data_IF_152272543384
#
_entry.id   IF_152272543384
#
_cell.length_a   1.000
_cell.length_b   1.000
_cell.length_c   1.000
_cell.angle_alpha   90.00
_cell.angle_beta   90.00
_cell.angle_gamma   90.00
#
_symmetry.space_group_name_H-M   'P 1'
#
loop_
_entity.id
_entity.type
_entity.pdbx_description
1 polymer ?
#
# COMPACT_ATOMS: atom_id res chain seq x y z
N UNK A 1 14.20 -12.60 -15.76
CA UNK A 1 12.89 -13.23 -15.28
C UNK A 1 11.93 -11.72 -15.55
N UNK A 2 10.44 -12.39 -14.77
CA UNK A 2 9.82 -10.49 -14.65
C UNK A 2 9.39 -10.79 -13.48
N UNK A 3 8.43 -9.82 -13.26
CA UNK A 3 7.53 -9.31 -11.87
C UNK A 3 6.59 -8.88 -12.33
N UNK A 4 5.32 -9.02 -12.22
CA UNK A 4 4.24 -9.28 -12.18
C UNK A 4 3.58 -7.71 -11.29
N UNK A 5 2.63 -6.69 -11.85
CA UNK A 5 2.02 -5.99 -11.13
C UNK A 5 0.72 -6.59 -11.58
N UNK A 6 -0.27 -6.97 -10.04
CA UNK A 6 -1.48 -7.03 -10.36
C UNK A 6 -2.19 -6.38 -9.90
N UNK A 7 -3.83 -5.56 -10.71
CA UNK A 7 -4.58 -5.08 -10.21
C UNK A 7 -5.97 -5.68 -9.71
N UNK A 8 -6.09 -6.12 -8.15
CA UNK A 8 -6.52 -6.56 -7.57
C UNK A 8 -8.33 -6.64 -7.94
N UNK A 9 -8.86 -5.26 -8.25
CA UNK A 9 -9.69 -4.66 -8.64
C UNK A 9 -10.54 -5.44 -10.32
N UNK A 10 -9.92 -5.17 -11.16
CA UNK A 10 -10.18 -5.10 -12.57
C UNK A 10 -9.47 -6.57 -13.15
N UNK A 11 -8.47 -7.24 -12.33
CA UNK A 11 -7.91 -8.40 -12.13
C UNK A 11 -6.90 -8.31 -13.86
N UNK A 12 -6.45 -7.25 -14.35
CA UNK A 12 -5.34 -7.01 -14.89
C UNK A 12 -4.18 -7.07 -14.62
N UNK A 13 -3.29 -7.33 -15.48
CA UNK A 13 -1.88 -7.43 -14.97
C UNK A 13 -1.01 -6.78 -15.90
N UNK A 14 0.37 -6.15 -15.53
CA UNK A 14 1.49 -5.99 -16.02
C UNK A 14 2.84 -6.08 -15.89
N UNK A 15 3.67 -7.21 -16.63
CA UNK A 15 4.85 -7.40 -16.53
C UNK A 15 6.40 -6.25 -16.25
N UNK A 16 7.04 -7.06 -15.71
CA UNK A 16 8.16 -6.17 -15.85
C UNK A 16 9.26 -6.34 -15.94
N UNK A 17 10.51 -5.69 -16.24
CA UNK A 17 11.99 -6.81 -16.26
C UNK A 17 12.08 -6.69 -15.33
N UNK A 18 12.72 -8.15 -14.92
CA UNK A 18 13.49 -7.86 -13.50
C UNK A 18 14.95 -8.93 -13.84
N UNK A 19 15.83 -8.34 -14.02
CA UNK A 19 17.37 -9.34 -14.14
C UNK A 19 18.09 -8.24 -13.06
N UNK A 20 18.13 -8.70 -12.02
CA UNK A 20 19.14 -7.97 -10.82
C UNK A 20 20.47 -8.12 -11.00
N UNK A 21 21.35 -8.01 -11.60
CA UNK A 21 22.89 -8.04 -11.65
C UNK A 21 23.62 -7.36 -10.97
N UNK A 22 24.32 -8.21 -9.73
CA UNK A 22 24.93 -7.36 -9.05
C UNK A 22 23.96 -7.37 -7.66
N UNK A 23 22.65 -7.76 -7.59
CA UNK A 23 21.32 -7.87 -6.61
C UNK A 23 20.96 -9.28 -6.21
N UNK A 24 20.18 -9.62 -5.38
CA UNK A 24 19.42 -10.72 -4.87
C UNK A 24 18.51 -10.41 -3.87
N UNK A 25 17.31 -10.90 -4.81
CA UNK A 25 16.11 -11.05 -3.94
C UNK A 25 16.24 -12.86 -2.84
N UNK A 26 16.08 -11.97 -1.59
CA UNK A 26 16.16 -12.59 -0.16
C UNK A 26 15.14 -13.14 -0.10
N UNK A 27 14.16 -14.36 0.52
CA UNK A 27 12.75 -14.38 1.25
C UNK A 27 13.51 -14.91 2.52
N UNK A 28 12.89 -14.63 3.69
CA UNK A 28 13.46 -14.38 5.33
C UNK A 28 12.00 -15.00 5.75
N UNK A 29 11.89 -16.13 6.11
CA UNK A 29 11.23 -16.97 6.85
C UNK A 29 10.89 -16.96 8.66
N UNK A 30 10.06 -15.72 9.03
CA UNK A 30 10.19 -15.92 10.70
C UNK A 30 9.70 -16.66 11.22
N UNK A 31 9.34 -17.70 11.06
CA UNK A 31 8.76 -18.94 11.44
C UNK A 31 7.41 -18.47 12.66
N UNK A 32 6.80 -17.30 12.32
CA UNK A 32 5.51 -17.14 12.78
C UNK A 32 4.36 -17.85 12.36
N UNK A 33 3.33 -18.27 12.83
CA UNK A 33 2.46 -18.78 12.25
C UNK A 33 1.36 -17.72 12.33
N UNK A 34 1.04 -17.12 11.24
CA UNK A 34 0.06 -16.59 10.97
C UNK A 34 -1.48 -16.84 10.88
N UNK A 35 -2.26 -16.74 11.91
CA UNK A 35 -3.35 -16.85 11.92
C UNK A 35 -3.82 -16.03 10.86
N UNK A 36 -4.83 -16.85 10.03
CA UNK A 36 -5.32 -15.58 8.72
C UNK A 36 -6.54 -14.34 9.78
N UNK A 37 -7.16 -15.10 10.75
CA UNK A 37 -8.36 -14.18 11.44
C UNK A 37 -7.41 -13.76 12.77
N UNK A 38 -6.03 -12.70 12.30
CA UNK A 38 -5.56 -12.64 13.66
C UNK A 38 -6.76 -10.80 13.93
N UNK A 39 -6.51 -10.36 15.03
CA UNK A 39 -7.50 -9.13 15.32
C UNK A 39 -7.03 -8.15 14.50
N UNK A 40 -5.58 -8.12 14.79
CA UNK A 40 -4.74 -6.85 14.19
C UNK A 40 -5.14 -7.01 12.79
N UNK A 41 -4.43 -7.64 11.60
CA UNK A 41 -5.38 -7.59 10.03
C UNK A 41 -6.90 -6.87 10.22
N UNK A 42 -7.67 -7.24 11.41
CA UNK A 42 -9.33 -6.49 11.08
C UNK A 42 -9.49 -5.07 11.62
N UNK A 43 -8.74 -5.25 12.75
CA UNK A 43 -8.15 -3.69 13.18
C UNK A 43 -7.61 -3.02 12.13
N UNK A 44 -6.41 -3.04 10.86
CA UNK A 44 -6.11 -2.35 10.17
C UNK A 44 -6.99 -2.13 9.01
N UNK A 45 -8.14 -3.17 8.38
CA UNK A 45 -9.25 -3.23 7.73
C UNK A 45 -10.12 -2.01 8.23
N UNK A 46 -10.66 -2.37 9.54
CA UNK A 46 -11.63 -1.57 9.97
C UNK A 46 -11.07 -0.12 9.57
N UNK A 47 -9.99 0.48 10.10
CA UNK A 47 -9.26 1.77 10.12
C UNK A 47 -9.57 2.36 8.45
N UNK A 48 -9.45 1.48 7.81
CA UNK A 48 -9.25 1.81 5.99
C UNK A 48 -11.13 1.79 6.29
N UNK A 49 -11.91 1.32 6.77
CA UNK A 49 -13.40 1.42 6.11
C UNK A 49 -13.56 2.69 6.89
N UNK A 50 -13.37 3.01 8.38
CA UNK A 50 -13.96 4.35 9.26
C UNK A 50 -13.02 5.56 8.23
N UNK A 51 -12.23 5.57 7.16
CA UNK A 51 -11.84 6.32 6.62
C UNK A 51 -12.81 6.64 5.39
N UNK A 52 -12.37 6.03 4.31
CA UNK A 52 -13.48 6.28 3.70
C UNK A 52 -14.91 6.36 3.70
N UNK A 53 -15.10 5.96 4.82
CA UNK A 53 -17.00 6.40 5.32
C UNK A 53 -16.79 7.67 5.73
N UNK A 54 -15.57 8.31 6.40
CA UNK A 54 -15.51 9.98 6.45
C UNK A 54 -15.34 10.86 4.76
N UNK A 55 -14.44 10.34 4.19
CA UNK A 55 -14.45 10.50 2.77
C UNK A 55 -16.04 10.69 1.51
N UNK A 56 -17.02 9.59 2.11
CA UNK A 56 -18.00 9.63 1.63
C UNK A 56 -18.70 10.68 2.11
N UNK A 57 -18.58 10.60 3.39
CA UNK A 57 -19.23 11.76 4.03
C UNK A 57 -18.89 13.36 3.92
N UNK A 58 -17.47 13.59 3.77
CA UNK A 58 -16.87 14.65 3.30
C UNK A 58 -17.06 15.38 1.65
N UNK A 59 -17.18 14.21 0.91
CA UNK A 59 -17.39 14.60 -0.49
C UNK A 59 -18.82 13.58 -1.25
N UNK A 60 -20.00 14.13 -1.46
CA UNK A 60 -20.96 13.41 -1.23
C UNK A 60 -21.20 13.23 -2.92
N UNK A 61 -20.21 14.36 -3.41
CA UNK A 61 -20.27 14.41 -5.04
C UNK A 61 -19.08 12.89 -5.58
N UNK A 62 -18.50 12.55 -4.86
CA UNK A 62 -17.75 11.67 -5.57
C UNK A 62 -17.61 10.07 -4.42
N UNK A 63 -17.87 9.33 -5.21
CA UNK A 63 -17.72 7.88 -4.59
C UNK A 63 -16.36 7.26 -4.24
N UNK A 64 -16.27 6.63 -2.84
CA UNK A 64 -14.90 6.12 -2.42
C UNK A 64 -15.68 4.63 -2.21
N UNK A 65 -14.93 3.64 -3.13
CA UNK A 65 -15.16 1.59 -1.95
C UNK A 65 -14.12 1.55 -1.12
N UNK A 66 -13.02 2.60 -2.06
CA UNK A 66 -11.27 1.96 -1.10
C UNK A 66 -10.67 3.40 -0.74
N UNK A 67 -9.71 3.00 -0.13
CA UNK A 67 -8.60 4.19 -0.22
C UNK A 67 -7.57 4.23 -1.45
N UNK A 68 -8.04 3.34 -2.28
CA UNK A 68 -7.46 3.78 -3.62
C UNK A 68 -8.05 4.99 -4.47
N UNK A 69 -9.31 4.81 -3.74
CA UNK A 69 -10.41 6.04 -5.07
C UNK A 69 -9.66 7.68 -4.67
N UNK A 70 -9.06 7.71 -2.95
CA UNK A 70 -8.70 9.05 -2.83
C UNK A 70 -7.34 9.72 -3.28
N UNK A 71 -7.31 10.72 -3.54
CA UNK A 71 -6.03 11.22 -3.43
C UNK A 71 -5.59 11.69 -2.24
N UNK A 72 -4.00 12.71 -2.09
CA UNK A 72 -3.46 13.46 -1.01
C UNK A 72 -4.27 14.10 -0.17
N UNK A 73 -5.19 15.44 -1.22
CA UNK A 73 -5.47 16.03 -0.99
C UNK A 73 -7.33 16.22 -0.34
N UNK A 74 -7.72 14.81 -0.67
CA UNK A 74 -8.75 14.34 0.03
C UNK A 74 -8.62 13.53 1.31
N UNK A 75 -7.65 12.79 1.51
CA UNK A 75 -6.77 12.00 2.49
C UNK A 75 -6.70 13.29 3.63
N UNK A 76 -6.14 14.14 3.52
CA UNK A 76 -5.75 15.08 4.24
C UNK A 76 -7.32 16.58 4.92
N UNK A 77 -7.89 16.68 3.88
CA UNK A 77 -9.51 16.78 4.41
C UNK A 77 -10.25 16.39 5.40
N UNK A 78 -10.14 15.41 5.43
CA UNK A 78 -11.02 14.10 6.48
C UNK A 78 -10.09 13.99 7.63
N UNK A 79 -8.96 14.64 7.84
CA UNK A 79 -7.88 14.25 8.89
C UNK A 79 -8.54 14.05 10.64
N UNK A 80 -9.69 15.59 10.22
CA UNK A 80 -9.80 15.90 11.94
C UNK A 80 -11.62 15.25 12.32
N UNK A 81 -11.63 14.28 10.97
CA UNK A 81 -12.72 13.58 11.07
C UNK A 81 -12.81 12.04 11.64
N UNK A 82 -11.33 11.68 11.88
CA UNK A 82 -11.03 10.37 12.23
C UNK A 82 -10.16 10.22 13.41
N UNK A 83 -9.83 9.17 13.56
CA UNK A 83 -8.71 8.87 14.89
C UNK A 83 -7.41 8.86 14.41
N UNK A 84 -6.44 9.19 14.97
CA UNK A 84 -4.86 9.51 15.05
C UNK A 84 -4.61 8.23 14.15
N UNK A 85 -5.08 7.49 15.04
CA UNK A 85 -4.55 5.98 14.15
C UNK A 85 -5.41 5.14 13.31
N UNK A 86 -6.44 5.44 13.03
CA UNK A 86 -7.47 5.68 11.80
C UNK A 86 -6.64 6.04 10.19
N UNK A 87 -6.36 7.31 10.57
CA UNK A 87 -5.08 8.05 9.91
C UNK A 87 -4.00 7.70 9.24
N UNK A 88 -3.55 7.30 10.36
CA UNK A 88 -2.17 6.71 10.42
C UNK A 88 -1.98 5.22 9.72
N UNK A 89 -2.74 4.27 9.63
CA UNK A 89 -2.97 3.63 8.51
C UNK A 89 -3.84 3.70 7.29
N UNK A 90 -4.28 4.79 7.57
CA UNK A 90 -4.79 5.01 6.22
C UNK A 90 -3.43 5.64 4.81
N UNK A 91 -2.87 6.97 6.11
CA UNK A 91 -2.07 7.60 4.91
C UNK A 91 -0.39 6.64 4.29
N UNK A 92 -0.48 5.31 5.24
CA UNK A 92 0.45 4.24 4.83
C UNK A 92 0.03 3.68 3.66
N UNK A 93 -1.28 2.98 3.65
CA UNK A 93 -2.14 2.37 2.59
C UNK A 93 -2.10 3.24 1.36
N UNK A 94 -2.10 4.48 1.47
CA UNK A 94 -2.26 5.58 0.08
C UNK A 94 -0.86 5.68 -0.60
N UNK A 95 0.37 5.41 0.47
CA UNK A 95 2.16 5.70 0.47
C UNK A 95 2.09 4.15 -0.13
N UNK A 96 1.48 3.01 -0.01
CA UNK A 96 1.91 1.73 -0.55
C UNK A 96 1.55 2.03 -2.17
N UNK A 97 0.12 2.71 -2.51
CA UNK A 97 0.34 2.63 -4.02
C UNK A 97 1.04 3.31 -4.76
N UNK A 98 1.11 4.64 -4.35
CA UNK A 98 2.65 5.41 -4.62
C UNK A 98 3.85 4.62 -4.94
N UNK A 99 4.46 3.97 -3.99
CA UNK A 99 5.30 2.77 -3.66
C UNK A 99 5.62 1.79 -4.84
N UNK A 100 4.19 1.37 -4.87
CA UNK A 100 3.91 0.41 -5.92
C UNK A 100 4.38 0.72 -7.31
N UNK A 101 3.89 2.06 -7.79
CA UNK A 101 4.42 3.03 -9.33
C UNK A 101 5.30 2.70 -9.16
N UNK A 102 6.01 3.37 -7.97
CA UNK A 102 7.19 3.86 -8.08
C UNK A 102 8.85 2.84 -8.10
N UNK A 103 7.99 1.71 -7.83
CA UNK A 103 8.85 0.23 -8.06
C UNK A 103 8.56 -0.20 -9.39
N UNK A 104 7.41 -0.01 -10.14
CA UNK A 104 6.89 -0.62 -11.57
C UNK A 104 8.37 0.61 -12.52
N UNK A 105 8.27 1.64 -12.20
CA UNK A 105 9.04 2.75 -13.12
C UNK A 105 10.40 2.03 -12.68
N UNK A 106 11.45 2.05 -11.32
CA UNK A 106 12.09 1.60 -11.48
C UNK A 106 12.84 0.40 -11.71
N UNK A 107 12.14 -0.34 -11.98
CA UNK A 107 11.84 -1.89 -12.33
C UNK A 107 12.25 -1.72 -13.96
N UNK A 108 11.45 -1.06 -14.76
CA UNK A 108 11.55 -0.19 -16.29
C UNK A 108 12.92 0.54 -16.53
N UNK A 109 13.07 1.01 -15.50
CA UNK A 109 14.59 1.72 -15.86
C UNK A 109 16.03 1.00 -15.43
N UNK A 110 15.61 -0.21 -14.78
CA UNK A 110 16.43 -0.71 -14.53
C UNK A 110 17.66 -0.72 -12.97
N UNK A 111 16.55 0.31 -11.75
CA UNK A 111 17.18 1.17 -11.06
C UNK A 111 16.88 -0.38 -9.48
N UNK A 112 17.36 -0.83 -9.64
CA UNK A 112 17.31 -2.37 -8.43
C UNK A 112 17.57 -1.42 -6.97
N UNK A 113 18.23 -0.38 -6.98
CA UNK A 113 18.84 0.13 -5.16
C UNK A 113 17.48 0.54 -5.75
N UNK A 114 16.69 1.46 -5.87
CA UNK A 114 15.72 1.93 -5.58
C UNK A 114 14.25 1.32 -5.20
N UNK A 115 14.45 -0.10 -6.27
CA UNK A 115 13.27 -0.90 -6.00
C UNK A 115 13.50 -1.69 -4.19
N UNK A 116 14.70 -1.94 -4.13
CA UNK A 116 15.06 -2.22 -2.61
C UNK A 116 14.70 -0.89 -1.47
N UNK A 117 15.20 -0.06 -1.70
CA UNK A 117 14.76 1.11 -0.69
C UNK A 117 13.40 1.11 -0.62
N UNK A 118 12.54 1.11 -1.49
CA UNK A 118 11.16 0.89 -1.49
C UNK A 118 10.50 0.25 -0.51
N UNK A 119 10.95 -1.19 -0.74
CA UNK A 119 10.58 -2.24 -0.32
C UNK A 119 11.15 -2.22 1.51
N UNK A 120 12.06 -1.37 1.90
CA UNK A 120 12.79 -1.33 3.83
C UNK A 120 11.52 0.03 3.40
N UNK A 121 11.10 0.95 2.79
CA UNK A 121 10.43 1.78 3.41
C UNK A 121 8.76 1.32 3.27
N UNK A 122 8.42 0.17 2.98
CA UNK A 122 7.51 -1.01 3.13
C UNK A 122 7.34 -1.35 4.67
N UNK A 123 8.54 -1.98 4.72
CA UNK A 123 9.12 -2.76 6.04
C UNK A 123 8.95 -2.00 7.32
N UNK A 124 9.60 -0.88 7.20
CA UNK A 124 9.24 0.41 8.00
C UNK A 124 8.14 0.78 8.36
N UNK A 125 7.42 1.22 7.47
CA UNK A 125 5.46 1.71 7.89
C UNK A 125 5.35 0.58 7.89
N UNK A 126 5.44 -0.75 8.03
CA UNK A 126 4.50 -2.01 8.67
C UNK A 126 4.72 -1.88 10.18
N UNK A 127 6.08 -2.11 10.26
CA UNK A 127 6.49 -2.05 11.97
C UNK A 127 5.91 -0.81 12.67
N UNK A 128 5.97 0.30 11.86
CA UNK A 128 5.30 1.19 12.82
C UNK A 128 3.65 1.57 12.77
N UNK A 129 2.61 0.05 12.50
CA UNK A 129 1.35 0.19 12.64
C UNK A 129 0.98 -0.81 14.11
#
# INVERSE_FOLDING_TARGET
GKLMRLDCRSREFEYFPFKPEGYRLVLVDSVVKHELASSAYNDRRKSCENVVAALNAKFPDKKFDTLRDADWDELNAVKADVSEEDMKRAVFVLGEKDRVLAVCDALNAGDYETVGRKMYETHEGLAGL
#
